data_IF_862863407204
#
_entry.id   IF_862863407204
#
_cell.length_a   1.000
_cell.length_b   1.000
_cell.length_c   1.000
_cell.angle_alpha   90.00
_cell.angle_beta   90.00
_cell.angle_gamma   90.00
#
_symmetry.space_group_name_H-M   'P 1'
#
loop_
_entity.id
_entity.type
_entity.pdbx_description
1 polymer ?
2 non-polymer ?
3 non-polymer ?
4 water ?
#
# COMPACT_ATOMS: atom_id res chain seq x y z
N UNK A 1 23.11 6.43 -0.78
CA UNK A 1 23.13 6.31 0.71
C UNK A 1 21.91 5.52 1.17
N UNK A 2 21.30 5.88 2.31
CA UNK A 2 20.16 5.13 2.82
C UNK A 2 18.98 5.33 1.86
N UNK A 3 18.01 4.42 1.91
CA UNK A 3 16.74 4.59 1.17
C UNK A 3 15.97 5.70 1.87
N UNK A 4 15.25 6.50 1.09
CA UNK A 4 14.44 7.59 1.65
C UNK A 4 12.99 7.13 1.87
N UNK A 5 12.42 7.50 3.01
CA UNK A 5 11.07 7.07 3.45
C UNK A 5 10.27 8.24 3.98
N UNK A 6 8.96 8.22 3.78
CA UNK A 6 8.03 9.20 4.38
C UNK A 6 6.95 8.44 5.13
N UNK A 7 6.51 8.97 6.26
CA UNK A 7 5.33 8.48 6.99
C UNK A 7 4.07 9.06 6.34
N UNK A 8 3.05 8.23 6.16
CA UNK A 8 1.82 8.68 5.48
C UNK A 8 0.64 7.78 5.82
N UNK A 9 -0.56 8.28 5.59
CA UNK A 9 -1.79 7.46 5.57
C UNK A 9 -2.40 7.53 4.18
N UNK A 10 -3.20 6.52 3.87
CA UNK A 10 -3.92 6.44 2.58
C UNK A 10 -5.41 6.39 2.87
N UNK A 11 -6.19 7.09 2.06
CA UNK A 11 -7.67 6.95 2.05
C UNK A 11 -8.15 6.73 0.62
N UNK A 12 -9.13 5.86 0.45
CA UNK A 12 -9.70 5.50 -0.86
C UNK A 12 -10.58 6.68 -1.32
N UNK A 13 -11.03 6.64 -2.55
CA UNK A 13 -11.70 7.84 -3.13
C UNK A 13 -13.10 8.00 -2.54
N UNK A 14 -13.58 7.03 -1.75
CA UNK A 14 -14.78 7.23 -0.89
C UNK A 14 -14.40 7.61 0.51
N UNK A 15 -13.13 7.99 0.74
CA UNK A 15 -12.56 8.57 1.97
C UNK A 15 -12.63 7.50 3.08
N UNK A 16 -12.55 6.24 2.69
CA UNK A 16 -12.38 5.12 3.66
C UNK A 16 -10.90 5.03 4.06
N UNK A 17 -10.71 4.88 5.36
CA UNK A 17 -9.42 4.73 6.05
C UNK A 17 -9.06 3.25 6.06
N UNK A 18 -7.77 2.92 6.15
CA UNK A 18 -7.28 1.51 6.23
C UNK A 18 -6.83 1.22 7.67
N UNK A 19 -7.15 0.03 8.17
CA UNK A 19 -6.79 -0.39 9.56
C UNK A 19 -6.37 -1.87 9.53
N UNK A 20 -5.44 -2.22 10.41
CA UNK A 20 -5.08 -3.62 10.75
C UNK A 20 -6.26 -4.26 11.51
N UNK A 21 -7.08 -5.07 10.83
CA UNK A 21 -8.24 -5.78 11.43
C UNK A 21 -7.75 -7.00 12.21
N UNK A 22 -6.92 -7.83 11.56
CA UNK A 22 -6.44 -9.11 12.12
C UNK A 22 -4.97 -9.35 11.77
N UNK A 23 -4.38 -10.47 12.25
CA UNK A 23 -3.02 -10.86 11.87
C UNK A 23 -2.85 -10.83 10.34
N UNK A 24 -1.88 -10.06 9.84
CA UNK A 24 -1.56 -9.94 8.39
C UNK A 24 -2.83 -9.56 7.60
N UNK A 25 -3.74 -8.79 8.21
CA UNK A 25 -5.07 -8.51 7.61
C UNK A 25 -5.35 -7.01 7.62
N UNK A 26 -5.67 -6.48 6.43
CA UNK A 26 -6.08 -5.07 6.19
C UNK A 26 -7.52 -5.02 5.68
N UNK A 27 -8.33 -4.17 6.30
CA UNK A 27 -9.71 -3.82 5.87
C UNK A 27 -9.77 -2.30 5.67
N UNK A 28 -10.89 -1.80 5.14
CA UNK A 28 -11.12 -0.36 4.90
C UNK A 28 -12.50 0.04 5.43
N UNK A 29 -12.59 1.19 6.10
CA UNK A 29 -13.87 1.66 6.67
C UNK A 29 -13.83 3.17 6.83
N UNK A 30 -15.04 3.74 6.79
CA UNK A 30 -15.28 5.15 7.13
C UNK A 30 -14.90 5.37 8.59
N UNK A 31 -13.99 6.28 8.86
CA UNK A 31 -13.46 6.61 10.21
C UNK A 31 -13.48 8.11 10.30
N UNK A 32 -13.82 8.65 11.48
CA UNK A 32 -13.71 10.09 11.73
C UNK A 32 -13.63 10.26 13.24
N UNK A 33 -12.98 11.32 13.70
CA UNK A 33 -12.87 11.65 15.14
C UNK A 33 -11.90 10.74 15.86
N UNK A 34 -12.22 10.35 17.11
CA UNK A 34 -11.26 9.64 17.99
C UNK A 34 -10.74 8.40 17.27
N UNK A 35 -11.63 7.68 16.59
CA UNK A 35 -11.33 6.35 15.99
C UNK A 35 -10.27 6.47 14.89
N UNK A 36 -9.82 7.68 14.51
CA UNK A 36 -8.86 7.80 13.39
C UNK A 36 -7.46 7.40 13.86
N UNK A 37 -7.24 7.29 15.17
CA UNK A 37 -5.98 6.75 15.74
C UNK A 37 -5.82 5.30 15.30
N UNK A 38 -6.89 4.61 14.92
CA UNK A 38 -6.85 3.17 14.54
C UNK A 38 -6.23 3.04 13.15
N UNK A 39 -6.13 4.13 12.39
CA UNK A 39 -5.66 4.00 10.99
C UNK A 39 -4.20 3.51 10.94
N UNK A 40 -3.89 2.80 9.87
CA UNK A 40 -2.50 2.35 9.60
C UNK A 40 -1.68 3.53 9.10
N UNK A 41 -0.55 3.73 9.74
CA UNK A 41 0.51 4.63 9.25
C UNK A 41 1.56 3.82 8.51
N UNK A 42 1.76 4.18 7.26
CA UNK A 42 2.75 3.57 6.37
C UNK A 42 4.07 4.33 6.45
N UNK A 43 5.14 3.59 6.30
CA UNK A 43 6.43 4.15 5.84
C UNK A 43 6.57 3.85 4.37
N UNK A 44 6.41 4.88 3.54
CA UNK A 44 6.52 4.74 2.07
C UNK A 44 7.97 4.99 1.70
N UNK A 45 8.63 3.97 1.17
CA UNK A 45 10.05 4.02 0.76
C UNK A 45 10.11 4.25 -0.76
N UNK A 46 11.04 5.09 -1.21
CA UNK A 46 11.26 5.38 -2.64
C UNK A 46 12.38 4.45 -3.12
N UNK A 47 12.01 3.43 -3.87
CA UNK A 47 12.91 2.28 -4.13
C UNK A 47 13.40 2.30 -5.57
N UNK A 48 14.32 1.40 -5.86
CA UNK A 48 14.83 1.19 -7.24
C UNK A 48 13.72 0.60 -8.12
N UNK A 49 13.68 1.02 -9.38
CA UNK A 49 12.75 0.46 -10.37
C UNK A 49 12.53 1.45 -11.52
N UNK A 50 11.80 1.03 -12.55
CA UNK A 50 11.39 1.87 -13.71
C UNK A 50 10.56 3.09 -13.24
N UNK A 51 10.94 4.32 -13.63
CA UNK A 51 10.31 5.58 -13.17
C UNK A 51 9.90 6.46 -14.37
N UNK A 52 8.82 7.23 -14.25
CA UNK A 52 8.45 8.28 -15.24
C UNK A 52 7.88 9.49 -14.49
N UNK A 53 7.49 10.55 -15.21
CA UNK A 53 7.00 11.81 -14.57
C UNK A 53 6.03 11.46 -13.44
N UNK A 54 5.06 10.59 -13.72
CA UNK A 54 3.89 10.39 -12.83
C UNK A 54 3.76 8.93 -12.37
N UNK A 55 4.84 8.15 -12.47
CA UNK A 55 4.93 6.70 -12.11
C UNK A 55 6.21 6.45 -11.30
N UNK A 56 6.08 6.32 -9.97
CA UNK A 56 7.24 6.34 -9.03
C UNK A 56 7.24 5.05 -8.22
N UNK A 57 8.30 4.23 -8.23
CA UNK A 57 8.28 2.92 -7.56
C UNK A 57 8.45 3.12 -6.06
N UNK A 58 7.55 2.51 -5.26
CA UNK A 58 7.61 2.63 -3.79
C UNK A 58 7.43 1.24 -3.18
N UNK A 59 7.83 1.12 -1.93
CA UNK A 59 7.41 0.04 -1.04
C UNK A 59 6.55 0.65 0.07
N UNK A 60 5.61 -0.14 0.55
CA UNK A 60 4.68 0.28 1.62
C UNK A 60 4.88 -0.65 2.80
N UNK A 61 5.65 -0.18 3.77
CA UNK A 61 5.83 -0.83 5.06
C UNK A 61 4.96 -0.17 6.12
N UNK A 62 4.58 -0.92 7.15
CA UNK A 62 3.84 -0.39 8.31
C UNK A 62 4.84 0.35 9.20
N UNK A 63 4.50 1.57 9.61
CA UNK A 63 5.46 2.41 10.40
C UNK A 63 6.00 1.64 11.62
N UNK A 64 7.33 1.60 11.71
CA UNK A 64 8.14 0.94 12.78
C UNK A 64 7.71 -0.52 12.96
N UNK A 65 7.35 -1.19 11.87
CA UNK A 65 7.07 -2.65 11.89
C UNK A 65 7.78 -3.26 10.70
N UNK A 66 8.26 -4.47 10.90
CA UNK A 66 8.97 -5.23 9.86
C UNK A 66 7.90 -5.97 9.08
N UNK A 67 6.93 -5.22 8.51
CA UNK A 67 5.80 -5.75 7.72
C UNK A 67 5.62 -4.86 6.49
N UNK A 68 5.52 -5.49 5.32
CA UNK A 68 5.42 -4.79 4.02
C UNK A 68 4.22 -5.37 3.29
N UNK A 69 3.50 -4.52 2.58
CA UNK A 69 2.56 -5.06 1.56
C UNK A 69 3.39 -5.74 0.47
N UNK A 70 2.85 -6.85 -0.04
CA UNK A 70 3.56 -7.83 -0.91
C UNK A 70 2.57 -8.44 -1.91
N UNK A 71 2.97 -8.57 -3.18
CA UNK A 71 2.11 -9.16 -4.22
C UNK A 71 2.71 -10.52 -4.55
N UNK A 72 1.91 -11.56 -4.36
CA UNK A 72 2.37 -12.95 -4.57
C UNK A 72 1.21 -13.73 -5.18
N UNK A 73 1.54 -14.79 -5.91
CA UNK A 73 0.52 -15.71 -6.41
C UNK A 73 0.03 -16.53 -5.23
N UNK A 74 -1.29 -16.58 -5.08
CA UNK A 74 -1.89 -17.46 -4.06
C UNK A 74 -2.99 -18.23 -4.76
N UNK A 75 -3.05 -19.54 -4.46
CA UNK A 75 -4.01 -20.47 -5.09
C UNK A 75 -4.19 -19.98 -6.54
N UNK A 76 -3.07 -19.66 -7.21
CA UNK A 76 -2.91 -19.35 -8.67
C UNK A 76 -3.34 -17.94 -9.12
N UNK A 77 -3.46 -16.95 -8.23
CA UNK A 77 -3.97 -15.59 -8.58
C UNK A 77 -3.03 -14.55 -7.95
N UNK A 78 -2.69 -13.39 -8.59
CA UNK A 78 -2.01 -12.28 -7.89
C UNK A 78 -2.89 -11.87 -6.71
N UNK A 79 -2.31 -11.85 -5.51
CA UNK A 79 -2.98 -11.36 -4.28
C UNK A 79 -2.06 -10.38 -3.54
N UNK A 80 -2.67 -9.62 -2.64
CA UNK A 80 -2.00 -8.68 -1.71
C UNK A 80 -1.83 -9.39 -0.38
N UNK A 81 -0.62 -9.41 0.17
CA UNK A 81 -0.41 -9.97 1.52
C UNK A 81 0.38 -8.95 2.33
N UNK A 82 0.36 -9.10 3.64
CA UNK A 82 1.35 -8.48 4.53
C UNK A 82 2.42 -9.53 4.75
N UNK A 83 3.66 -9.15 4.58
CA UNK A 83 4.79 -10.09 4.69
C UNK A 83 5.80 -9.55 5.72
N UNK A 84 6.21 -10.43 6.65
CA UNK A 84 7.28 -10.21 7.66
C UNK A 84 8.65 -10.21 6.98
N UNK A 85 9.56 -9.33 7.40
CA UNK A 85 10.93 -9.30 6.89
C UNK A 85 11.90 -9.20 8.07
N UNK A 86 13.15 -9.44 7.77
CA UNK A 86 14.27 -9.26 8.74
C UNK A 86 14.44 -7.78 9.08
N UNK A 87 14.16 -7.32 10.31
CA UNK A 87 14.18 -5.89 10.59
C UNK A 87 15.58 -5.29 10.46
N UNK A 88 16.61 -6.12 10.40
CA UNK A 88 18.01 -5.63 10.24
C UNK A 88 18.24 -5.18 8.79
N UNK A 89 17.48 -5.69 7.83
CA UNK A 89 17.82 -5.58 6.39
C UNK A 89 16.86 -4.63 5.65
N UNK A 90 15.83 -4.11 6.33
CA UNK A 90 14.75 -3.29 5.70
C UNK A 90 14.57 -2.00 6.47
N UNK A 91 14.13 -0.92 5.81
CA UNK A 91 13.87 -0.93 4.38
C UNK A 91 15.23 -0.89 3.66
N UNK A 92 15.22 -1.15 2.37
CA UNK A 92 16.43 -1.00 1.52
C UNK A 92 16.05 -0.40 0.18
N UNK A 93 17.03 0.12 -0.54
CA UNK A 93 16.74 0.80 -1.83
C UNK A 93 16.34 -0.25 -2.88
N UNK A 94 17.01 -1.41 -2.92
CA UNK A 94 16.71 -2.49 -3.88
C UNK A 94 15.71 -3.48 -3.25
N UNK A 95 14.46 -3.07 -3.06
CA UNK A 95 13.41 -3.97 -2.53
C UNK A 95 13.13 -5.02 -3.59
N UNK A 96 12.85 -6.26 -3.18
CA UNK A 96 12.40 -7.36 -4.07
C UNK A 96 11.12 -6.96 -4.76
N UNK A 97 10.89 -7.51 -5.95
CA UNK A 97 9.85 -6.98 -6.86
C UNK A 97 8.46 -7.14 -6.26
N UNK A 98 8.21 -8.19 -5.47
CA UNK A 98 6.90 -8.46 -4.86
C UNK A 98 6.49 -7.30 -3.94
N UNK A 99 7.45 -6.51 -3.45
CA UNK A 99 7.21 -5.39 -2.49
C UNK A 99 7.00 -4.06 -3.23
N UNK A 100 7.14 -4.06 -4.57
CA UNK A 100 7.24 -2.78 -5.31
C UNK A 100 5.86 -2.47 -5.91
N UNK A 101 5.42 -1.23 -5.71
CA UNK A 101 4.21 -0.65 -6.33
C UNK A 101 4.66 0.55 -7.14
N UNK A 102 4.07 0.69 -8.31
CA UNK A 102 4.18 1.93 -9.10
C UNK A 102 3.10 2.88 -8.61
N UNK A 103 3.52 3.93 -7.94
CA UNK A 103 2.59 4.97 -7.45
C UNK A 103 2.35 5.94 -8.62
N UNK A 104 1.13 5.93 -9.12
CA UNK A 104 0.73 6.62 -10.38
C UNK A 104 -0.19 7.78 -10.00
N UNK A 105 0.07 8.98 -10.51
CA UNK A 105 -0.72 10.19 -10.21
C UNK A 105 -1.66 10.33 -11.39
N UNK A 106 -2.97 10.17 -11.17
CA UNK A 106 -4.01 10.35 -12.22
C UNK A 106 -5.15 11.18 -11.61
N UNK A 107 -5.38 12.37 -12.19
CA UNK A 107 -6.56 13.23 -11.90
C UNK A 107 -6.62 13.47 -10.40
N UNK A 108 -5.48 13.90 -9.85
CA UNK A 108 -5.32 14.45 -8.49
C UNK A 108 -5.52 13.33 -7.47
N UNK A 109 -5.49 12.07 -7.92
CA UNK A 109 -5.51 10.87 -7.04
C UNK A 109 -4.30 10.00 -7.33
N UNK A 110 -4.13 8.96 -6.50
CA UNK A 110 -3.00 8.01 -6.62
C UNK A 110 -3.56 6.61 -6.85
N UNK A 111 -2.88 5.85 -7.68
CA UNK A 111 -3.18 4.41 -7.85
C UNK A 111 -1.88 3.71 -7.54
N UNK A 112 -1.95 2.51 -7.00
CA UNK A 112 -0.76 1.72 -6.64
C UNK A 112 -0.84 0.43 -7.44
N UNK A 113 -0.13 0.42 -8.55
CA UNK A 113 -0.01 -0.76 -9.43
C UNK A 113 1.10 -1.69 -8.92
N UNK A 114 0.83 -2.98 -8.89
CA UNK A 114 1.87 -4.00 -8.57
C UNK A 114 2.97 -3.96 -9.64
N UNK A 115 4.24 -3.73 -9.27
CA UNK A 115 5.38 -3.78 -10.22
C UNK A 115 5.45 -5.20 -10.78
N UNK A 116 5.25 -6.20 -9.93
CA UNK A 116 5.31 -7.65 -10.27
C UNK A 116 4.18 -8.03 -11.23
N UNK A 117 2.95 -7.56 -11.02
CA UNK A 117 1.76 -8.01 -11.77
C UNK A 117 1.15 -6.79 -12.44
N UNK A 118 1.60 -6.44 -13.66
CA UNK A 118 1.08 -5.27 -14.37
C UNK A 118 -0.45 -5.28 -14.40
N UNK A 119 -1.02 -4.09 -14.21
CA UNK A 119 -2.46 -3.80 -14.27
C UNK A 119 -3.26 -4.44 -13.15
N UNK A 120 -2.59 -4.86 -12.07
CA UNK A 120 -3.21 -5.26 -10.79
C UNK A 120 -2.92 -4.16 -9.78
N UNK A 121 -3.94 -3.72 -9.08
CA UNK A 121 -3.94 -2.51 -8.24
C UNK A 121 -4.33 -2.82 -6.80
N UNK A 122 -3.75 -2.06 -5.86
CA UNK A 122 -4.30 -2.02 -4.49
C UNK A 122 -5.74 -1.50 -4.63
N UNK A 123 -6.68 -2.24 -4.04
CA UNK A 123 -8.13 -1.99 -4.21
C UNK A 123 -8.86 -2.08 -2.89
N UNK A 124 -9.99 -1.41 -2.83
CA UNK A 124 -10.95 -1.58 -1.74
C UNK A 124 -12.32 -1.89 -2.34
N UNK A 125 -13.19 -2.41 -1.51
CA UNK A 125 -14.61 -2.62 -1.85
C UNK A 125 -15.42 -1.36 -1.50
N UNK A 126 -16.61 -1.21 -2.08
CA UNK A 126 -17.51 -0.11 -1.66
C UNK A 126 -18.05 -0.39 -0.24
N UNK A 127 -18.30 -1.66 0.08
CA UNK A 127 -18.83 -2.09 1.40
C UNK A 127 -17.85 -1.76 2.52
N UNK A 128 -18.41 -1.57 3.70
CA UNK A 128 -17.67 -1.19 4.92
C UNK A 128 -16.98 -2.44 5.47
N UNK A 129 -15.77 -2.26 6.02
CA UNK A 129 -15.04 -3.29 6.79
C UNK A 129 -14.71 -4.52 5.96
N UNK A 130 -14.33 -4.37 4.68
CA UNK A 130 -13.96 -5.50 3.81
C UNK A 130 -12.44 -5.42 3.59
N UNK A 131 -11.81 -6.53 3.20
CA UNK A 131 -10.36 -6.55 3.06
C UNK A 131 -9.88 -5.60 1.96
N UNK A 132 -8.66 -5.13 2.12
CA UNK A 132 -7.90 -4.47 1.03
C UNK A 132 -7.33 -5.62 0.20
N UNK A 133 -7.32 -5.49 -1.11
CA UNK A 133 -6.97 -6.61 -1.99
C UNK A 133 -6.29 -6.13 -3.23
N UNK A 134 -5.74 -7.07 -4.00
CA UNK A 134 -5.20 -6.77 -5.34
C UNK A 134 -6.29 -7.02 -6.37
N UNK A 135 -6.58 -6.01 -7.20
CA UNK A 135 -7.65 -6.03 -8.22
C UNK A 135 -7.20 -5.42 -9.54
N UNK A 136 -7.32 -6.19 -10.62
CA UNK A 136 -6.84 -5.83 -11.98
C UNK A 136 -7.72 -6.42 -13.07
N UNK A 140 -15.19 -1.99 -14.23
CA UNK A 140 -15.78 -2.93 -13.24
C UNK A 140 -16.33 -2.20 -12.02
N UNK A 141 -15.87 -2.56 -10.81
CA UNK A 141 -16.59 -2.27 -9.52
C UNK A 141 -15.66 -1.95 -8.33
N UNK A 142 -14.34 -1.85 -8.51
CA UNK A 142 -13.39 -1.71 -7.38
C UNK A 142 -12.96 -0.24 -7.22
N UNK A 143 -12.44 0.14 -6.05
CA UNK A 143 -11.80 1.47 -5.84
C UNK A 143 -10.28 1.28 -5.85
N UNK A 144 -9.58 1.96 -6.77
CA UNK A 144 -8.10 1.93 -6.92
C UNK A 144 -7.53 3.33 -6.72
N UNK A 145 -8.41 4.31 -6.50
CA UNK A 145 -8.01 5.73 -6.41
C UNK A 145 -7.92 6.10 -4.93
N UNK A 146 -6.77 6.63 -4.55
CA UNK A 146 -6.46 7.01 -3.15
C UNK A 146 -6.00 8.44 -3.10
N UNK A 147 -6.00 9.00 -1.89
CA UNK A 147 -5.24 10.18 -1.56
C UNK A 147 -4.31 9.81 -0.44
N UNK A 148 -3.18 10.51 -0.38
CA UNK A 148 -2.14 10.33 0.66
C UNK A 148 -2.20 11.54 1.59
N UNK A 149 -2.00 11.29 2.89
CA UNK A 149 -1.84 12.35 3.94
C UNK A 149 -0.45 12.14 4.53
N UNK A 150 0.37 13.18 4.56
CA UNK A 150 1.75 13.13 5.08
C UNK A 150 1.65 13.34 6.60
N UNK A 151 2.34 12.48 7.36
CA UNK A 151 2.31 12.41 8.85
C UNK A 151 3.70 12.84 9.38
N UNK A 152 3.78 13.47 10.55
CA UNK A 152 5.07 13.72 11.27
C UNK A 152 5.72 12.38 11.64
X LIG B 1 20.19 0.53 1.34
X LIG B 1 20.94 -0.31 2.25
X LIG B 1 21.10 1.43 0.65
X LIG B 1 19.51 -0.29 0.39
X LIG B 1 19.23 1.31 2.08
X LIG C 1 13.84 -13.24 -1.29
X LIG C 1 13.41 -12.33 -0.24
X LIG C 1 15.27 -13.13 -1.46
X LIG C 1 13.50 -14.59 -0.91
X LIG C 1 13.21 -12.93 -2.54
X LIG D 1 -5.61 -13.11 0.30
X LIG D 1 -6.83 -8.25 3.82
X LIG D 1 -6.12 -11.44 2.01
X LIG D 1 -5.01 -12.08 1.16
X LIG D 1 -6.36 -12.86 -0.86
X LIG D 1 -6.71 -14.10 -1.37
X LIG D 1 -5.84 -10.29 2.79
X LIG D 1 -3.29 -7.47 3.12
X LIG D 1 -5.55 -7.70 3.94
X LIG D 1 -4.66 -8.13 2.88
X LIG D 1 -4.49 -9.68 2.98
X LIG D 1 -6.82 -9.79 3.77
X LIG D 1 -6.13 -15.07 -0.47
X LIG D 1 -5.45 -14.46 0.55
X LIG D 1 -7.24 -11.93 1.99
#
# INVERSE_FOLDING_TARGET
>A
APVRSLNCTLRDSQQKSLVMSGPYELKALHLQGQDMEQQVVFSMSFVQGEESNDKIPVALGLKEKNLYLSCVLKDDKPTLQLESVDPKNYPKKKMEKRFVFNKIEINNKLEFESAQFPNWYISTSQAENMPVFLGGTKGGQDITDFTMQFVSS
>B hetero
1 SO4 S O1 O2 O3 O4
>C hetero
1 SO4 S O1 O2 O3 O4
>D hetero
1 S7D N1 C4 C5 C6 C7 C8 N C O C1 C2 C3 C9 N2 O1
#
